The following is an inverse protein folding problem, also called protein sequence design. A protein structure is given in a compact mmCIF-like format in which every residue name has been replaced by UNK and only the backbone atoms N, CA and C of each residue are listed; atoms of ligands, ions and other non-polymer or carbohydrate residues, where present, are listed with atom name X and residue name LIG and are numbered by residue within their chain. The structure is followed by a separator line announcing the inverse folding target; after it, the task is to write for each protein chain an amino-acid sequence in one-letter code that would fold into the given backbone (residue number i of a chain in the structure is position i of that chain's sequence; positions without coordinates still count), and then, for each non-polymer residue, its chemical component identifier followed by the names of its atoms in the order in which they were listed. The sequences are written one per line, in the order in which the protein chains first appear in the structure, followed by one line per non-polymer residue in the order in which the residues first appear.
data_IF_482912766440
#
_entry.id   IF_482912766440
#
_cell.length_a   1.000
_cell.length_b   1.000
_cell.length_c   1.000
_cell.angle_alpha   90.00
_cell.angle_beta   90.00
_cell.angle_gamma   90.00
#
_symmetry.space_group_name_H-M   'P 1'
#
loop_
_entity.id
_entity.type
_entity.pdbx_description
1 polymer ?
#
# COMPACT_ATOMS: atom_id res chain seq x y z
N UNK A 1 -12.39 13.36 -8.31
CA UNK A 1 -11.18 12.38 -8.27
C UNK A 1 -11.08 11.74 -7.03
N UNK A 2 -11.02 10.86 -6.64
CA UNK A 2 -10.81 10.05 -5.61
C UNK A 2 -9.73 10.68 -4.56
N UNK A 3 -9.88 11.33 -3.56
CA UNK A 3 -9.55 11.73 -2.35
C UNK A 3 -8.58 10.72 -1.46
N UNK A 4 -7.45 10.78 -1.56
CA UNK A 4 -6.40 9.48 -0.96
C UNK A 4 -5.76 10.43 -0.06
N UNK A 5 -6.25 10.11 1.36
CA UNK A 5 -5.43 10.01 2.49
C UNK A 5 -4.03 9.17 3.42
N UNK A 6 -3.11 9.84 3.63
CA UNK A 6 -2.06 9.01 4.13
C UNK A 6 -2.28 9.32 5.73
N UNK A 7 -2.16 7.80 5.96
CA UNK A 7 -2.29 7.40 7.26
C UNK A 7 -0.98 7.17 8.27
N UNK A 8 -0.26 7.78 9.25
CA UNK A 8 0.72 7.22 10.11
C UNK A 8 0.13 5.80 10.69
N UNK A 9 0.95 5.22 11.04
CA UNK A 9 0.89 3.90 11.58
C UNK A 9 -0.50 3.48 12.91
N UNK A 10 0.05 4.45 13.64
CA UNK A 10 -1.01 4.62 14.46
C UNK A 10 -2.57 4.96 13.74
N UNK A 11 -2.86 5.67 13.36
CA UNK A 11 -3.60 5.96 12.83
C UNK A 11 -4.77 4.96 11.42
N UNK A 12 -3.88 3.21 11.54
CA UNK A 12 -4.64 2.67 10.67
C UNK A 12 -5.55 1.44 10.99
N UNK A 13 -7.07 1.59 11.09
CA UNK A 13 -7.77 0.99 11.77
C UNK A 13 -7.34 -0.47 10.72
N UNK A 14 -6.51 -1.74 11.67
CA UNK A 14 -6.39 -2.79 10.89
C UNK A 14 -7.31 -3.73 10.79
N UNK A 15 -8.30 -3.24 11.34
CA UNK A 15 -9.64 -4.23 11.22
C UNK A 15 -10.60 -3.90 9.35
N UNK A 16 -10.48 -2.63 9.54
CA UNK A 16 -10.78 -2.10 8.29
C UNK A 16 -10.19 -2.44 7.35
N UNK A 17 -8.59 -2.43 7.12
CA UNK A 17 -7.80 -2.94 6.43
C UNK A 17 -8.03 -4.47 6.18
N UNK A 18 -7.43 -5.40 7.14
CA UNK A 18 -7.74 -6.79 6.60
C UNK A 18 -9.10 -7.49 6.26
N UNK A 19 -10.30 -6.46 6.40
CA UNK A 19 -11.07 -6.62 5.58
C UNK A 19 -11.82 -6.35 4.18
N UNK A 20 -11.06 -5.56 3.45
CA UNK A 20 -10.24 -5.10 2.37
C UNK A 20 -9.31 -6.27 1.34
N UNK A 21 -8.33 -6.64 2.33
CA UNK A 21 -7.67 -7.54 1.86
C UNK A 21 -7.88 -8.74 1.87
N UNK A 22 -8.73 -9.42 2.44
CA UNK A 22 -9.45 -10.53 2.42
C UNK A 22 -10.68 -10.42 1.60
N UNK A 23 -11.45 -9.38 1.32
CA UNK A 23 -12.45 -9.41 0.14
C UNK A 23 -11.44 -8.71 -1.29
N UNK A 24 -10.28 -8.91 -1.73
CA UNK A 24 -9.32 -8.33 -2.88
C UNK A 24 -9.11 -9.47 -3.56
N UNK A 25 -9.37 -9.95 -4.77
CA UNK A 25 -9.09 -10.86 -5.67
C UNK A 25 -7.56 -11.41 -5.74
N UNK A 26 -7.03 -9.95 -5.73
CA UNK A 26 -5.40 -9.52 -5.85
C UNK A 26 -4.41 -9.50 -4.82
N UNK A 27 -4.96 -10.29 -3.66
CA UNK A 27 -4.54 -10.12 -2.59
C UNK A 27 -4.00 -11.07 -2.30
N UNK A 28 -2.51 -10.54 -1.58
CA UNK A 28 -1.27 -11.74 -1.18
C UNK A 28 -1.37 -11.91 0.15
N UNK A 29 -0.64 -12.85 0.82
CA UNK A 29 -0.75 -12.63 2.18
C UNK A 29 0.14 -11.70 2.95
N UNK A 30 0.81 -11.26 2.18
CA UNK A 30 2.36 -10.11 2.15
C UNK A 30 1.02 -8.77 3.02
N UNK A 31 0.08 -8.27 2.39
CA UNK A 31 -1.00 -7.57 2.49
C UNK A 31 -1.92 -7.39 4.14
N UNK A 32 -2.20 -8.42 4.48
CA UNK A 32 -2.22 -8.59 5.64
C UNK A 32 -1.37 -7.81 6.74
N UNK A 33 -2.37 -7.11 7.86
CA UNK A 33 -1.54 -6.48 9.07
C UNK A 33 -0.04 -6.82 9.83
N UNK A 34 -0.99 -7.76 10.09
CA UNK A 34 -0.10 -9.06 10.69
C UNK A 34 1.11 -9.35 9.90
N UNK A 35 1.52 -9.55 8.81
CA UNK A 35 2.76 -9.58 8.11
C UNK A 35 3.11 -8.25 7.91
N UNK A 36 2.73 -7.40 7.67
CA UNK A 36 3.24 -5.62 7.39
C UNK A 36 3.82 -5.63 8.60
N UNK A 37 3.41 -6.15 9.83
CA UNK A 37 3.84 -5.68 11.49
C UNK A 37 5.29 -6.29 11.73
N UNK A 38 5.03 -7.65 11.07
CA UNK A 38 6.54 -8.35 10.75
C UNK A 38 7.80 -7.70 10.11
N UNK A 39 7.48 -8.09 9.05
CA UNK A 39 7.95 -7.85 7.96
C UNK A 39 9.02 -5.89 8.08
N UNK A 40 7.39 -4.88 8.13
CA UNK A 40 8.07 -3.56 7.93
C UNK A 40 7.60 -3.28 9.10
N UNK A 41 8.07 -3.09 10.29
CA UNK A 41 6.84 -2.66 11.51
C UNK A 41 7.11 -0.61 11.45
N UNK A 42 5.68 -0.39 11.97
CA UNK A 42 5.71 0.75 11.68
C UNK A 42 5.08 1.21 10.03
N UNK A 43 4.90 0.28 9.35
CA UNK A 43 4.53 0.42 7.81
C UNK A 43 3.19 1.83 7.77
N UNK A 44 3.06 2.81 7.07
CA UNK A 44 1.82 3.66 6.99
C UNK A 44 1.19 3.25 5.81
N UNK A 45 0.20 4.08 5.71
CA UNK A 45 -0.88 3.55 4.57
C UNK A 45 -1.97 4.56 3.92
N UNK A 46 -1.19 4.51 2.83
CA UNK A 46 -2.61 5.38 1.57
C UNK A 46 -3.86 4.94 1.46
N UNK A 47 -5.17 5.33 1.68
CA UNK A 47 -6.06 5.15 1.64
C UNK A 47 -6.93 6.02 0.68
N UNK A 48 -8.25 5.37 0.50
CA UNK A 48 -9.18 6.31 -0.66
C UNK A 48 -10.37 6.83 1.09
N UNK A 49 -10.96 7.94 1.17
CA UNK A 49 -11.58 8.09 2.13
C UNK A 49 -12.99 7.45 2.11
N UNK A 50 -13.40 6.67 1.19
CA UNK A 50 -14.45 5.70 1.08
C UNK A 50 -13.66 4.30 1.39
N UNK A 51 -12.49 3.90 1.51
CA UNK A 51 -11.68 2.86 2.24
C UNK A 51 -11.74 1.57 1.02
N UNK A 52 -12.05 2.18 -0.25
CA UNK A 52 -12.70 0.95 -1.46
C UNK A 52 -11.21 0.91 -2.04
N UNK A 53 -10.16 1.39 -1.90
CA UNK A 53 -8.58 1.19 -2.13
C UNK A 53 -7.30 1.39 -1.33
N UNK A 54 -6.96 0.79 -0.80
CA UNK A 54 -5.60 1.04 0.03
C UNK A 54 -4.15 0.78 -0.58
N UNK A 55 -3.14 1.02 0.37
CA UNK A 55 -1.80 1.10 -0.32
C UNK A 55 -0.93 0.87 1.10
N UNK A 56 0.08 -0.02 1.42
CA UNK A 56 0.89 0.08 2.22
C UNK A 56 2.16 0.57 1.99
N UNK A 57 2.65 1.43 2.42
CA UNK A 57 3.98 2.03 2.74
C UNK A 57 5.10 1.63 3.79
N UNK A 58 5.43 0.79 3.24
CA UNK A 58 6.61 -0.43 3.76
C UNK A 58 7.92 0.60 3.51
N UNK A 59 8.63 1.24 5.06
CA UNK A 59 9.29 2.27 4.92
C UNK A 59 10.58 2.01 6.00
N UNK A 60 11.73 2.44 5.36
CA UNK A 60 13.57 2.28 6.20
C UNK A 60 13.66 3.70 5.97
N UNK A 61 14.37 3.90 7.55
CA UNK A 61 15.41 4.57 7.47
C UNK A 61 16.57 4.97 7.96
N UNK A 62 17.39 5.04 6.82
CA UNK A 62 19.25 5.51 6.98
C UNK A 62 18.84 7.02 7.09
N UNK A 63 20.22 7.46 7.93
CA UNK A 63 21.07 8.76 8.35
C UNK A 63 19.66 9.69 8.37
N UNK A 64 18.79 9.52 9.20
CA UNK A 64 17.71 10.37 8.93
C UNK A 64 16.68 10.38 8.37
N UNK A 65 16.79 9.95 7.02
CA UNK A 65 16.12 10.11 5.99
C UNK A 65 14.97 8.86 5.73
N UNK A 66 13.71 9.27 5.51
CA UNK A 66 12.95 7.96 5.45
C UNK A 66 12.72 7.43 4.19
N UNK A 67 12.70 6.51 3.59
CA UNK A 67 12.04 6.24 1.75
C UNK A 67 11.27 4.74 2.05
N UNK A 68 10.89 4.41 1.31
CA UNK A 68 9.55 3.60 0.29
C UNK A 68 11.05 2.49 0.36
N UNK A 69 10.53 1.33 0.59
CA UNK A 69 11.32 0.42 0.34
C UNK A 69 10.46 -1.62 0.48
N UNK A 70 10.50 -1.84 -0.69
CA UNK A 70 10.01 -3.78 -0.49
C UNK A 70 10.47 -3.98 0.35
N UNK A 71 9.62 -4.61 1.51
CA UNK A 71 10.11 -5.23 2.50
C UNK A 71 10.67 -6.58 2.20
N UNK A 72 11.53 -7.58 3.00
CA UNK A 72 12.30 -8.68 3.11
C UNK A 72 11.16 -9.77 2.77
N UNK A 73 11.30 -11.03 1.96
CA UNK A 73 9.96 -11.81 1.66
C UNK A 73 9.03 -11.44 1.25
N UNK A 74 9.10 -10.30 0.44
CA UNK A 74 7.55 -9.46 -0.12
C UNK A 74 8.06 -9.78 -1.40
N UNK A 75 7.12 -10.32 -2.30
CA UNK A 75 7.78 -10.49 -3.75
C UNK A 75 7.04 -9.03 -4.78
N UNK A 76 5.15 -8.32 -3.79
CA UNK A 76 5.24 -7.42 -4.58
C UNK A 76 3.98 -7.06 -3.49
N UNK A 77 3.30 -5.43 -3.61
CA UNK A 77 2.76 -4.62 -2.70
C UNK A 77 2.22 -3.90 -3.76
N UNK A 78 0.97 -2.63 -3.26
CA UNK A 78 0.57 -2.16 -4.14
C UNK A 78 -0.52 -2.10 -3.88
N UNK A 79 -1.96 -1.13 -5.02
CA UNK A 79 -3.20 -0.85 -4.39
C UNK A 79 -4.13 -1.97 -4.53
N UNK A 80 -4.79 -2.25 -3.29
CA UNK A 80 -5.83 -3.63 -3.15
C UNK A 80 -7.23 -2.54 -3.29
N UNK A 81 -7.84 -3.24 -3.84
CA UNK A 81 -9.21 -2.87 -4.32
C UNK A 81 -10.50 -4.01 -3.52
N UNK A 82 -11.59 -3.78 -3.01
CA UNK A 82 -12.62 -4.37 -2.50
C UNK A 82 -13.68 -4.75 -4.29
N UNK A 83 -13.37 -5.14 -5.05
CA UNK A 83 -13.34 -5.66 -6.41
C UNK A 83 -13.71 -4.73 -7.33
N UNK A 84 -13.20 -3.40 -7.01
CA UNK A 84 -13.20 -2.39 -8.18
C UNK A 84 -11.57 -2.43 -8.87
N UNK A 85 -11.71 -2.36 -10.61
CA UNK A 85 -10.84 -2.24 -11.23
C UNK A 85 -10.00 -1.07 -10.62
N UNK A 86 -8.71 -1.69 -10.96
CA UNK A 86 -7.42 -0.51 -10.66
C UNK A 86 -6.66 -0.22 -11.86
N UNK A 87 -7.02 1.03 -12.68
CA UNK A 87 -6.43 1.50 -13.45
C UNK A 87 -5.44 2.13 -13.58
N UNK A 88 -4.82 2.99 -14.50
CA UNK A 88 -3.34 3.47 -14.13
C UNK A 88 -3.15 4.77 -13.71
N UNK A 89 -4.86 5.86 -13.89
CA UNK A 89 -5.43 6.67 -13.10
C UNK A 89 -4.95 6.61 -11.82
N UNK A 90 -5.52 5.85 -11.16
CA UNK A 90 -5.73 4.98 -9.37
C UNK A 90 -4.23 5.30 -9.44
N UNK A 91 -3.30 4.12 -10.19
CA UNK A 91 -1.97 3.93 -9.99
C UNK A 91 -1.22 5.28 -9.64
N UNK A 92 -1.25 5.77 -10.65
CA UNK A 92 -0.53 7.11 -10.92
C UNK A 92 -0.64 8.21 -9.34
N UNK A 93 -2.60 8.28 -9.08
CA UNK A 93 -2.70 8.88 -8.19
C UNK A 93 -2.16 8.69 -6.54
N UNK A 94 -2.24 7.11 -6.40
CA UNK A 94 -1.87 6.83 -5.10
C UNK A 94 0.17 7.02 -5.17
N UNK A 95 0.55 7.00 -6.42
CA UNK A 95 2.41 6.99 -6.70
C UNK A 95 2.78 8.35 -6.38
N UNK A 96 1.83 9.54 -6.58
CA UNK A 96 1.76 10.80 -6.51
C UNK A 96 1.77 11.34 -5.05
N UNK A 97 0.99 10.21 -4.03
CA UNK A 97 0.76 10.64 -3.01
C UNK A 97 1.95 10.27 -1.89
N UNK A 98 2.68 9.09 -2.10
CA UNK A 98 3.70 9.27 -1.31
C UNK A 98 4.15 9.82 -0.84
N UNK A 99 4.83 10.18 0.50
CA UNK A 99 5.27 11.40 1.08
C UNK A 99 7.32 11.11 0.92
N UNK A 100 7.24 10.05 0.43
CA UNK A 100 8.88 9.81 0.62
C UNK A 100 9.29 8.95 -0.73
N UNK A 101 10.66 9.29 -0.79
CA UNK A 101 11.43 8.71 -1.74
C UNK A 101 11.00 7.40 -1.91
N UNK A 102 11.05 6.83 -2.80
CA UNK A 102 10.51 5.48 -3.37
C UNK A 102 12.19 5.21 -3.38
N UNK A 103 12.81 4.47 -3.40
CA UNK A 103 14.14 3.79 -2.83
C UNK A 103 13.89 2.34 -4.17
N UNK A 104 12.79 1.40 -3.70
CA UNK A 104 12.39 0.38 -4.59
C UNK A 104 11.23 -0.49 -4.32
N UNK A 105 10.14 -0.80 -5.11
CA UNK A 105 9.12 -1.24 -4.84
C UNK A 105 8.51 -1.77 -5.88
N UNK A 106 7.78 -3.49 -6.08
CA UNK A 106 7.58 -3.92 -6.74
C UNK A 106 6.03 -4.04 -6.80
N UNK A 107 5.48 -3.22 -7.66
CA UNK A 107 3.77 -3.16 -7.78
C UNK A 107 3.35 -4.27 -7.85
N UNK A 108 1.93 -4.67 -7.25
CA UNK A 108 1.20 -5.85 -7.59
C UNK A 108 0.97 -6.00 -9.29
N UNK A 109 0.99 -7.54 -9.50
CA UNK A 109 0.33 -7.65 -11.02
C UNK A 109 -0.80 -6.75 -11.61
N UNK A 110 -1.91 -6.18 -10.56
CA UNK A 110 -2.81 -6.19 -11.24
C UNK A 110 -2.76 -4.21 -11.02
N UNK A 111 -1.81 -3.51 -11.01
CA UNK A 111 -1.24 -2.27 -10.72
C UNK A 111 -0.32 -2.20 -12.24
N UNK A 112 -0.42 -2.96 -13.23
CA UNK A 112 0.77 -2.61 -13.84
C UNK A 112 0.39 -1.63 -15.23
N UNK A 113 0.74 -0.68 -16.09
CA UNK A 113 0.45 0.23 -16.87
C UNK A 113 0.21 -1.37 -17.74
N UNK A 114 -1.09 -1.54 -18.41
CA UNK A 114 -1.33 -2.00 -19.95
C UNK A 114 -0.62 -1.01 -20.54
N UNK A 115 0.44 -0.73 -21.29
CA UNK A 115 1.51 -0.59 -22.66
C UNK A 115 0.64 -0.93 -23.67
#
# INVERSE_FOLDING_TARGET
MIEIIHLKHNEIDKDKWDRVVASSNFALPYFFSWYLDVVSPSWEALVSTDFQYIMPITTKKKFGVKYVIQPPFTQQLGILSNNIPIDQTIVTEFLKKIPYLIYDINLNYNNVSKE
#
